data_IF_148537819881
#
_entry.id   IF_148537819881
#
_cell.length_a   1.000
_cell.length_b   1.000
_cell.length_c   1.000
_cell.angle_alpha   90.00
_cell.angle_beta   90.00
_cell.angle_gamma   90.00
#
_symmetry.space_group_name_H-M   'P 1'
#
loop_
_entity.id
_entity.type
_entity.pdbx_description
1 polymer ?
#
# COMPACT_ATOMS: atom_id res chain seq x y z
N UNK A 1 6.63 8.76 30.42
CA UNK A 1 5.86 7.63 30.25
C UNK A 1 5.44 8.15 28.14
N UNK A 2 5.31 9.50 28.05
CA UNK A 2 4.86 10.20 26.67
C UNK A 2 5.86 10.04 25.71
N UNK A 3 7.58 10.35 26.16
CA UNK A 3 8.87 10.47 25.80
C UNK A 3 9.21 9.31 25.20
N UNK A 4 8.59 8.10 26.12
CA UNK A 4 9.41 6.83 25.77
C UNK A 4 8.67 6.56 24.12
N UNK A 5 7.15 6.78 24.43
CA UNK A 5 6.10 6.20 23.75
C UNK A 5 6.88 6.58 21.94
N UNK A 6 6.96 8.23 22.31
CA UNK A 6 7.30 8.87 20.95
C UNK A 6 8.53 8.57 20.84
N UNK A 7 9.96 8.57 21.56
CA UNK A 7 10.98 7.91 21.27
C UNK A 7 10.62 6.12 19.99
N UNK A 8 9.93 5.43 20.56
CA UNK A 8 9.43 4.48 20.17
C UNK A 8 8.89 4.44 19.12
N UNK A 9 7.98 5.52 18.60
CA UNK A 9 7.20 5.63 17.40
C UNK A 9 8.63 6.19 16.41
N UNK A 10 9.78 7.54 16.92
CA UNK A 10 10.30 7.44 15.95
C UNK A 10 11.49 6.76 15.70
N UNK A 11 11.82 5.06 16.33
CA UNK A 11 12.39 4.58 16.06
C UNK A 11 12.53 3.20 15.30
N UNK A 12 10.62 3.12 14.82
CA UNK A 12 10.09 1.80 14.24
C UNK A 12 9.30 2.64 12.90
N UNK A 13 9.72 3.14 12.14
CA UNK A 13 9.29 3.48 10.63
C UNK A 13 8.45 2.20 9.81
N UNK A 14 9.42 1.08 10.20
CA UNK A 14 9.31 0.09 9.28
C UNK A 14 8.64 -1.15 10.11
N UNK A 15 7.61 -0.84 11.04
CA UNK A 15 6.68 -1.68 12.00
C UNK A 15 5.21 -1.12 11.70
N UNK A 16 4.66 -0.40 10.76
CA UNK A 16 3.48 0.48 10.55
C UNK A 16 2.77 -0.82 9.67
N UNK A 17 1.64 -1.33 10.22
CA UNK A 17 1.12 -2.46 9.25
C UNK A 17 -0.45 -1.75 9.56
N UNK A 18 -0.89 -2.12 8.31
CA UNK A 18 -2.19 -2.27 8.24
C UNK A 18 -3.14 -3.01 8.31
N UNK A 19 -4.68 -3.17 8.93
CA UNK A 19 -5.46 -4.06 9.60
C UNK A 19 -6.10 -4.20 7.86
N UNK A 20 -6.61 -5.35 7.70
CA UNK A 20 -7.48 -5.57 5.87
C UNK A 20 -7.99 -6.56 6.30
N UNK A 21 -9.74 -6.12 6.45
CA UNK A 21 -10.87 -7.45 6.33
C UNK A 21 -10.98 -7.64 4.99
N UNK A 22 -10.93 -8.92 5.29
CA UNK A 22 -11.37 -9.62 4.04
C UNK A 22 -12.36 -10.74 4.86
N UNK A 23 -12.94 -11.28 3.52
CA UNK A 23 -14.13 -12.85 3.84
C UNK A 23 -13.99 -13.58 5.03
N UNK A 24 -12.31 -13.58 4.90
CA UNK A 24 -11.50 -14.85 5.74
C UNK A 24 -11.34 -14.30 7.06
N UNK A 25 -11.73 -12.77 7.25
CA UNK A 25 -11.00 -12.78 8.55
C UNK A 25 -9.78 -11.24 8.23
N UNK A 26 -9.18 -11.32 9.80
CA UNK A 26 -8.39 -9.73 9.84
C UNK A 26 -6.82 -10.24 9.10
N UNK A 27 -6.65 -9.64 8.44
CA UNK A 27 -5.03 -9.50 7.95
C UNK A 27 -4.17 -8.62 8.21
N UNK A 28 -3.21 -8.70 8.70
CA UNK A 28 -2.24 -7.60 9.45
C UNK A 28 -1.15 -7.83 8.39
N UNK A 29 -0.86 -6.76 7.66
CA UNK A 29 0.61 -6.56 6.81
C UNK A 29 1.50 -5.37 7.26
N UNK A 30 2.54 -5.55 7.08
CA UNK A 30 3.65 -4.37 6.88
C UNK A 30 3.17 -3.36 5.82
N UNK A 31 3.28 -2.14 5.44
CA UNK A 31 3.14 -1.41 4.83
C UNK A 31 4.46 -1.27 4.08
N UNK A 32 5.73 -1.62 4.52
CA UNK A 32 6.77 -2.15 3.91
C UNK A 32 6.51 -3.64 2.52
N UNK A 33 5.88 -4.14 3.17
CA UNK A 33 5.32 -5.68 2.09
C UNK A 33 4.25 -5.43 0.72
N UNK A 34 3.84 -4.76 1.09
CA UNK A 34 2.95 -3.92 -0.10
C UNK A 34 3.40 -3.42 -1.14
N UNK A 35 3.50 -4.09 -1.76
CA UNK A 35 3.94 -4.02 -3.78
C UNK A 35 2.46 -2.51 -4.07
N UNK A 36 1.53 -2.72 -4.68
CA UNK A 36 0.33 -2.22 -4.80
C UNK A 36 -1.13 -2.62 -3.99
N UNK A 37 -2.10 -1.40 -4.65
CA UNK A 37 -3.06 -2.03 -4.69
C UNK A 37 -3.68 -2.04 -5.71
N UNK A 38 -4.75 -2.85 -6.60
CA UNK A 38 -5.50 -2.64 -7.65
C UNK A 38 -7.12 -2.36 -7.04
N UNK A 39 -7.64 -1.22 -8.19
CA UNK A 39 -9.24 -1.41 -7.62
C UNK A 39 -9.73 -2.70 -8.54
N UNK A 40 -10.90 -3.49 -7.97
CA UNK A 40 -11.76 -4.43 -8.66
C UNK A 40 -13.13 -4.21 -8.57
N UNK A 41 -14.22 -3.21 -9.58
CA UNK A 41 -14.72 -2.55 -9.26
C UNK A 41 -15.18 -1.37 -7.89
N UNK A 42 -15.78 -2.30 -6.98
CA UNK A 42 -16.15 -1.49 -5.57
C UNK A 42 -15.13 -2.10 -4.33
N UNK A 43 -14.40 -2.68 -4.65
CA UNK A 43 -13.77 -3.69 -4.04
C UNK A 43 -12.26 -3.43 -4.58
N UNK A 44 -10.98 -3.28 -3.22
CA UNK A 44 -9.21 -3.38 -3.76
C UNK A 44 -8.91 -4.50 -3.29
N UNK A 45 -7.59 -5.19 -4.24
CA UNK A 45 -6.93 -6.17 -3.88
C UNK A 45 -5.55 -5.66 -3.33
N UNK A 46 -5.07 -6.11 -2.79
CA UNK A 46 -3.54 -5.60 -2.14
C UNK A 46 -2.71 -6.71 -2.65
N UNK A 47 -1.89 -6.00 -3.17
CA UNK A 47 -0.58 -7.52 -3.44
C UNK A 47 0.84 -6.77 -2.38
N UNK A 48 1.45 -8.48 -2.17
CA UNK A 48 2.81 -8.04 -1.68
C UNK A 48 4.06 -8.70 -2.18
N UNK A 49 5.32 -7.92 -2.36
CA UNK A 49 6.10 -7.75 -2.85
C UNK A 49 6.54 -9.64 -2.74
N UNK A 50 5.87 -10.31 -1.93
CA UNK A 50 6.13 -11.76 -2.08
C UNK A 50 5.55 -12.49 -3.26
N UNK A 51 4.06 -12.19 -3.49
CA UNK A 51 3.49 -12.42 -4.28
C UNK A 51 2.06 -12.99 -3.95
N UNK A 52 2.01 -12.56 -2.21
CA UNK A 52 0.58 -12.86 -1.87
C UNK A 52 -0.38 -12.02 -2.05
N UNK A 53 -1.71 -12.00 -2.57
CA UNK A 53 -2.32 -11.02 -2.55
C UNK A 53 -4.00 -11.34 -1.59
N UNK A 54 -4.62 -9.88 -1.20
CA UNK A 54 -5.80 -10.26 -0.18
C UNK A 54 -6.81 -9.44 -0.91
N UNK A 55 -7.98 -9.53 -1.52
CA UNK A 55 -9.04 -8.71 -1.85
C UNK A 55 -9.94 -8.45 -0.34
N UNK A 56 -10.16 -6.77 -0.35
CA UNK A 56 -10.87 -6.14 0.66
C UNK A 56 -11.95 -5.15 -0.35
N UNK A 57 -13.16 -5.44 0.62
CA UNK A 57 -14.58 -4.66 1.20
C UNK A 57 -14.42 -3.34 0.52
N UNK A 58 -13.40 -2.36 0.69
CA UNK A 58 -12.89 -0.97 0.41
C UNK A 58 -13.06 -0.80 -0.62
N UNK A 59 -13.07 0.61 -1.52
CA UNK A 59 -12.68 1.09 -2.56
C UNK A 59 -11.28 1.53 -2.53
N UNK A 60 -10.50 2.01 -3.51
CA UNK A 60 -9.17 2.70 -3.99
C UNK A 60 -8.98 3.82 -3.32
N UNK A 61 -10.27 5.00 -3.49
CA UNK A 61 -10.22 6.40 -3.44
C UNK A 61 -10.07 6.52 -1.45
N UNK A 62 -10.97 5.22 -0.72
CA UNK A 62 -10.58 5.01 0.55
C UNK A 62 -9.40 5.13 1.10
N UNK A 63 -8.76 4.16 0.59
CA UNK A 63 -7.29 3.72 0.70
C UNK A 63 -6.04 4.95 0.55
N UNK A 64 -6.71 5.48 -0.49
CA UNK A 64 -5.68 6.61 -1.25
C UNK A 64 -6.03 7.83 -0.02
N UNK A 65 -7.28 7.92 0.50
CA UNK A 65 -7.25 8.61 2.09
C UNK A 65 -6.48 8.70 3.06
N UNK A 66 -6.48 7.10 3.30
CA UNK A 66 -5.72 6.46 4.33
C UNK A 66 -4.80 6.35 4.92
N UNK A 67 -4.02 5.84 3.77
CA UNK A 67 -2.22 5.46 3.38
C UNK A 67 -1.63 6.38 3.36
N UNK A 68 -0.05 6.36 4.04
CA UNK A 68 0.91 7.78 4.30
C UNK A 68 0.87 7.88 2.53
N UNK A 69 0.80 9.04 2.27
CA UNK A 69 0.86 9.98 1.34
C UNK A 69 2.55 10.41 0.51
N UNK A 70 3.17 9.93 1.41
CA UNK A 70 4.43 9.94 1.17
C UNK A 70 5.34 8.61 0.69
N UNK A 71 4.72 7.60 0.39
CA UNK A 71 4.58 5.83 0.75
C UNK A 71 4.21 5.37 -0.26
N UNK A 72 2.80 5.86 -0.38
CA UNK A 72 1.67 4.97 -1.83
C UNK A 72 1.17 6.62 -2.49
N UNK A 73 1.01 6.26 -3.72
CA UNK A 73 1.14 7.07 -4.89
C UNK A 73 -0.34 6.66 -5.82
N UNK A 74 -1.38 7.38 -5.92
CA UNK A 74 -2.33 6.86 -7.05
C UNK A 74 -1.79 7.50 -8.53
N UNK A 75 -1.49 6.55 -9.13
CA UNK A 75 -1.06 6.59 -10.43
C UNK A 75 -1.87 6.50 -11.87
N UNK A 76 -3.03 5.78 -11.33
CA UNK A 76 -4.19 5.51 -12.18
C UNK A 76 -5.16 5.54 -11.33
N UNK A 77 -6.84 5.56 -12.28
CA UNK A 77 -8.13 5.77 -11.43
C UNK A 77 -7.76 3.70 -10.79
N UNK A 78 -7.76 2.97 -10.98
CA UNK A 78 -7.19 1.83 -10.95
C UNK A 78 -6.06 1.34 -9.54
N UNK A 79 -4.95 2.18 -10.17
CA UNK A 79 -3.63 1.34 -9.11
C UNK A 79 -3.22 2.62 -7.99
N UNK A 80 -2.99 2.43 -7.03
CA UNK A 80 -2.19 3.21 -6.28
C UNK A 80 -0.83 1.91 -6.00
N UNK A 81 0.43 2.45 -6.14
CA UNK A 81 1.63 1.86 -5.69
C UNK A 81 2.58 2.51 -5.10
N UNK A 82 3.30 1.50 -4.28
CA UNK A 82 4.33 1.77 -3.04
C UNK A 82 5.35 2.38 -3.53
N UNK A 83 6.05 3.72 -3.37
CA UNK A 83 6.97 3.91 -4.23
C UNK A 83 8.32 3.16 -3.88
N UNK A 84 8.61 2.79 -2.32
CA UNK A 84 9.44 2.13 -2.36
C UNK A 84 10.09 1.04 -3.73
N UNK A 85 8.71 0.22 -4.58
CA UNK A 85 9.08 -0.75 -5.30
C UNK A 85 8.88 -0.39 -6.84
N UNK A 86 8.66 1.35 -6.80
CA UNK A 86 8.99 2.09 -8.31
C UNK A 86 10.70 2.27 -8.56
N UNK A 87 10.84 1.04 -9.51
CA UNK A 87 11.99 1.01 -10.16
C UNK A 87 12.67 2.13 -11.29
N UNK A 88 11.57 2.19 -11.96
CA UNK A 88 11.77 2.82 -13.21
C UNK A 88 9.93 3.79 -13.71
N UNK A 89 10.68 5.21 -13.99
CA UNK A 89 9.11 5.94 -14.47
C UNK A 89 9.53 5.85 -16.00
N UNK A 90 8.86 5.45 -17.09
CA UNK A 90 9.01 5.56 -18.27
C UNK A 90 8.21 6.77 -18.40
N UNK A 91 8.37 7.66 -19.50
CA UNK A 91 7.66 9.05 -19.67
C UNK A 91 6.85 8.87 -21.28
N UNK A 92 7.35 7.53 -21.76
CA UNK A 92 6.07 7.16 -23.38
C UNK A 92 4.57 7.15 -22.62
N UNK A 93 3.82 7.30 -23.32
CA UNK A 93 2.11 7.18 -22.73
C UNK A 93 1.17 7.54 -21.71
N UNK A 94 1.97 8.66 -21.49
CA UNK A 94 1.60 9.04 -20.13
C UNK A 94 1.83 8.54 -19.01
N UNK A 95 2.89 8.28 -19.39
CA UNK A 95 3.80 7.38 -17.75
C UNK A 95 3.50 6.24 -17.19
N UNK A 96 4.69 5.32 -17.15
CA UNK A 96 4.32 4.22 -16.01
C UNK A 96 5.40 3.66 -15.35
N UNK A 97 4.79 2.82 -14.16
CA UNK A 97 5.92 3.11 -13.04
C UNK A 97 6.30 1.22 -13.23
N UNK A 98 7.67 1.03 -13.25
CA UNK A 98 7.62 -0.62 -13.41
C UNK A 98 8.02 -1.11 -12.06
N UNK A 99 7.34 -2.11 -11.25
CA UNK A 99 7.53 -3.00 -9.95
C UNK A 99 8.34 -4.01 -10.52
N UNK A 100 8.48 -4.81 -8.95
CA UNK A 100 9.24 -5.96 -9.61
C UNK A 100 8.70 -6.99 -10.32
N UNK A 101 9.49 -8.13 -10.43
CA UNK A 101 8.73 -9.23 -11.36
C UNK A 101 8.74 -9.94 -10.09
#
# INVERSE_FOLDING_TARGET
QRLLSLMASLNNKEEEKIALSSSEGWSFWKLTDILRLESSSNMTTFFKASGDKLMVSRTLKEFENTLPKDRFFRTHQSHIVNRRYVSQVLREDGGYALLPS
#
